data_IF_121386689812
#
_entry.id   IF_121386689812
#
_cell.length_a   1.000
_cell.length_b   1.000
_cell.length_c   1.000
_cell.angle_alpha   90.00
_cell.angle_beta   90.00
_cell.angle_gamma   90.00
#
_symmetry.space_group_name_H-M   'P 1'
#
loop_
_entity.id
_entity.type
_entity.pdbx_description
1 polymer ?
#
# COMPACT_ATOMS: atom_id res chain seq x y z
N UNK A 1 -9.81 -56.74 2.37
CA UNK A 1 -8.99 -56.45 1.15
C UNK A 1 -10.15 -55.49 0.26
N UNK A 2 -10.12 -54.73 0.51
CA UNK A 2 -11.39 -53.59 -0.38
C UNK A 2 -10.02 -52.26 -0.81
N UNK A 3 -10.11 -52.40 -2.22
CA UNK A 3 -9.79 -50.85 -3.03
C UNK A 3 -11.16 -49.87 -2.74
N UNK A 4 -10.82 -48.90 -2.17
CA UNK A 4 -11.64 -47.98 -2.43
C UNK A 4 -10.90 -46.47 -3.52
N UNK A 5 -12.08 -46.90 -4.74
CA UNK A 5 -12.07 -45.84 -5.93
C UNK A 5 -11.35 -44.45 -5.34
N UNK A 6 -10.44 -44.27 -5.85
CA UNK A 6 -10.54 -43.05 -6.39
C UNK A 6 -11.31 -41.89 -7.25
N UNK A 7 -12.30 -41.39 -6.09
CA UNK A 7 -12.92 -40.31 -7.18
C UNK A 7 -12.25 -38.96 -7.06
N UNK A 8 -11.64 -38.78 -8.09
CA UNK A 8 -11.10 -37.54 -9.23
C UNK A 8 -12.29 -36.60 -9.23
N UNK A 9 -12.44 -35.80 -7.84
CA UNK A 9 -13.43 -34.80 -7.85
C UNK A 9 -12.66 -33.65 -8.91
N UNK A 10 -13.41 -33.17 -10.17
CA UNK A 10 -13.05 -32.61 -11.24
C UNK A 10 -12.40 -31.21 -10.96
N UNK A 11 -10.80 -31.09 -10.77
CA UNK A 11 -10.06 -29.74 -10.14
C UNK A 11 -10.67 -28.99 -11.84
N UNK A 12 -11.44 -29.20 -12.48
CA UNK A 12 -11.60 -28.24 -13.67
C UNK A 12 -12.83 -27.18 -13.60
N UNK A 13 -13.90 -28.14 -12.92
CA UNK A 13 -14.57 -26.98 -12.47
C UNK A 13 -14.94 -26.03 -11.38
N UNK A 14 -13.82 -26.69 -10.28
CA UNK A 14 -13.31 -25.67 -9.32
C UNK A 14 -12.67 -23.94 -9.79
N UNK A 15 -11.75 -24.06 -10.51
CA UNK A 15 -11.40 -23.48 -11.41
C UNK A 15 -12.15 -22.46 -12.25
N UNK A 16 -13.43 -23.65 -13.06
CA UNK A 16 -14.20 -22.84 -13.83
C UNK A 16 -15.50 -21.41 -12.95
N UNK A 17 -15.04 -21.59 -11.33
CA UNK A 17 -15.94 -20.52 -10.30
C UNK A 17 -15.11 -20.00 -10.38
N UNK A 18 -13.32 -19.85 -10.28
CA UNK A 18 -12.68 -18.87 -10.19
C UNK A 18 -12.72 -17.83 -11.08
N UNK A 19 -12.65 -18.34 -12.37
CA UNK A 19 -12.64 -17.26 -13.86
C UNK A 19 -13.66 -16.68 -13.72
N UNK A 20 -15.34 -16.65 -12.60
CA UNK A 20 -16.18 -16.09 -13.21
C UNK A 20 -16.58 -14.66 -13.33
N UNK A 21 -16.79 -13.66 -14.67
CA UNK A 21 -17.22 -12.56 -14.71
C UNK A 21 -17.88 -12.18 -13.23
N UNK A 22 -18.67 -13.05 -12.91
CA UNK A 22 -18.97 -12.36 -11.20
C UNK A 22 -18.34 -12.00 -10.01
N UNK A 23 -16.99 -12.65 -10.37
CA UNK A 23 -15.95 -12.20 -9.26
C UNK A 23 -15.99 -10.22 -9.27
N UNK A 24 -15.30 -10.00 -10.47
CA UNK A 24 -15.02 -8.48 -10.76
C UNK A 24 -16.72 -7.79 -10.44
N UNK A 25 -17.08 -8.38 -11.00
CA UNK A 25 -18.89 -8.02 -10.47
C UNK A 25 -19.31 -7.82 -9.18
N UNK A 26 -18.21 -8.90 -8.49
CA UNK A 26 -18.36 -9.26 -6.59
C UNK A 26 -17.83 -8.40 -6.46
N UNK A 27 -16.16 -7.70 -6.37
CA UNK A 27 -16.22 -6.59 -6.24
C UNK A 27 -17.02 -5.41 -6.69
N UNK A 28 -16.90 -5.41 -7.36
CA UNK A 28 -17.87 -3.93 -8.11
C UNK A 28 -19.05 -4.31 -7.18
N UNK A 29 -19.74 -5.25 -6.37
CA UNK A 29 -20.61 -5.26 -5.61
C UNK A 29 -20.14 -4.97 -3.93
N UNK A 30 -19.01 -5.18 -3.83
CA UNK A 30 -18.70 -4.99 -2.42
C UNK A 30 -18.06 -3.24 -2.35
N UNK A 31 -18.18 -2.67 -3.33
CA UNK A 31 -17.53 -1.58 -3.80
C UNK A 31 -18.47 -0.73 -3.62
N UNK A 32 -20.05 -0.70 -3.24
CA UNK A 32 -21.11 0.34 -2.64
C UNK A 32 -20.78 1.50 -1.83
N UNK A 33 -19.94 2.31 -3.19
CA UNK A 33 -19.23 3.68 -2.90
C UNK A 33 -17.84 3.72 -3.16
N UNK A 34 -18.22 3.50 -4.89
CA UNK A 34 -16.21 3.69 -5.43
C UNK A 34 -16.09 5.35 -5.11
N UNK A 35 -15.54 5.43 -3.95
CA UNK A 35 -14.38 7.06 -3.61
C UNK A 35 -12.80 6.05 -4.62
N UNK A 36 -12.80 6.43 -5.56
CA UNK A 36 -11.06 7.04 -6.05
C UNK A 36 -10.97 8.00 -5.50
N UNK A 37 -9.75 7.51 -4.45
CA UNK A 37 -8.87 8.36 -3.27
C UNK A 37 -7.90 9.28 -4.27
N UNK A 38 -7.46 10.40 -4.86
CA UNK A 38 -6.06 10.66 -4.87
C UNK A 38 -5.22 11.22 -3.45
N UNK A 39 -3.79 10.22 -3.34
CA UNK A 39 -3.18 10.35 -2.61
C UNK A 39 -1.94 10.89 -3.20
N UNK A 40 -1.42 12.02 -2.44
CA UNK A 40 -0.35 12.96 -2.91
C UNK A 40 0.70 13.26 -1.92
N UNK A 41 2.13 12.26 -2.55
CA UNK A 41 3.18 11.95 -1.52
C UNK A 41 4.35 12.53 -1.59
N UNK A 42 5.19 13.19 -0.70
CA UNK A 42 6.61 13.18 -0.85
C UNK A 42 7.36 12.13 0.34
N UNK A 43 8.55 11.99 -0.32
CA UNK A 43 9.48 10.41 0.74
C UNK A 43 10.84 11.14 1.03
N UNK A 44 11.05 11.10 2.59
CA UNK A 44 12.26 11.66 3.01
C UNK A 44 13.11 10.13 3.70
N UNK A 45 14.01 10.25 4.56
CA UNK A 45 14.53 9.57 5.47
C UNK A 45 14.87 9.87 6.29
N UNK A 46 14.46 10.12 7.66
CA UNK A 46 15.17 10.19 8.42
C UNK A 46 16.24 8.98 9.14
N UNK A 47 17.17 9.37 9.77
CA UNK A 47 18.72 8.40 10.20
C UNK A 47 18.60 8.65 11.52
N UNK A 48 18.20 7.85 11.92
CA UNK A 48 18.64 7.45 13.70
C UNK A 48 20.40 7.17 13.80
N UNK A 49 20.53 8.64 14.04
CA UNK A 49 22.07 8.62 13.87
C UNK A 49 22.86 8.18 15.42
N UNK A 50 23.86 8.59 15.55
CA UNK A 50 24.37 7.91 16.94
C UNK A 50 23.78 8.23 18.10
N UNK A 51 22.43 9.41 18.05
CA UNK A 51 22.18 9.71 19.18
C UNK A 51 20.56 9.66 19.29
N UNK A 52 20.51 8.74 20.20
CA UNK A 52 18.72 8.41 20.42
C UNK A 52 18.25 9.54 20.48
N UNK A 53 18.53 10.70 20.72
CA UNK A 53 17.54 11.77 21.31
C UNK A 53 16.97 12.62 20.12
N UNK A 54 17.33 12.77 18.90
CA UNK A 54 17.41 13.02 17.39
C UNK A 54 15.46 12.48 16.86
N UNK A 55 15.25 11.22 17.04
CA UNK A 55 13.94 10.38 17.36
C UNK A 55 12.99 10.89 18.35
N UNK A 56 13.35 10.85 19.41
CA UNK A 56 12.41 11.64 20.10
C UNK A 56 12.07 13.08 20.01
N UNK A 57 12.99 13.53 20.16
CA UNK A 57 13.10 14.89 19.14
C UNK A 57 11.87 15.07 18.03
N UNK A 58 12.08 13.96 16.73
CA UNK A 58 11.01 14.39 15.40
C UNK A 58 9.65 13.81 16.49
N UNK A 59 9.76 12.80 16.87
CA UNK A 59 8.33 12.34 17.33
C UNK A 59 7.15 13.21 18.56
N UNK A 60 7.98 14.14 19.38
CA UNK A 60 7.80 15.01 20.41
C UNK A 60 7.30 16.07 18.91
N UNK A 61 7.95 17.03 18.47
CA UNK A 61 7.63 18.03 17.34
C UNK A 61 6.56 17.87 16.59
N UNK A 62 6.01 16.31 16.17
CA UNK A 62 5.23 15.71 15.15
C UNK A 62 3.81 15.54 16.00
N UNK A 63 3.94 15.16 17.46
CA UNK A 63 3.15 15.15 18.57
C UNK A 63 2.18 16.11 18.01
N UNK A 64 3.20 17.45 18.79
CA UNK A 64 3.03 18.88 18.91
C UNK A 64 2.14 19.32 17.42
N UNK A 65 2.05 19.11 16.70
CA UNK A 65 1.49 19.44 15.10
C UNK A 65 0.34 18.78 14.96
N UNK A 66 0.41 17.53 15.22
CA UNK A 66 -0.84 16.31 14.90
C UNK A 66 -1.89 16.36 15.84
N UNK A 67 -3.38 16.40 15.52
CA UNK A 67 -4.37 16.38 16.02
C UNK A 67 -4.22 14.87 16.66
N UNK A 68 -3.92 13.85 16.35
CA UNK A 68 -3.97 12.22 16.49
C UNK A 68 -2.68 11.78 16.12
N UNK A 69 -2.27 10.93 16.84
CA UNK A 69 -1.01 10.04 16.31
C UNK A 69 -1.63 8.31 16.67
N UNK A 70 -1.40 7.51 15.69
CA UNK A 70 -2.05 6.13 15.69
C UNK A 70 -0.87 5.39 15.17
N UNK A 71 -0.28 4.26 15.69
CA UNK A 71 0.26 3.28 15.30
C UNK A 71 -0.19 2.48 14.59
N UNK A 72 0.61 1.79 13.45
CA UNK A 72 0.08 0.29 13.05
C UNK A 72 1.68 -0.28 12.83
N UNK A 73 0.61 -1.50 12.73
CA UNK A 73 1.68 -2.92 11.82
C UNK A 73 1.11 -3.75 11.11
N UNK A 74 1.65 -3.83 10.04
CA UNK A 74 0.95 -4.62 9.09
C UNK A 74 2.22 -5.14 7.69
N UNK A 75 1.75 -6.27 7.57
CA UNK A 75 2.38 -7.01 6.37
C UNK A 75 2.18 -6.11 5.08
N UNK A 76 3.08 -5.77 3.81
CA UNK A 76 2.84 -5.50 3.10
C UNK A 76 3.23 -6.16 1.92
N UNK A 77 2.26 -6.49 1.46
CA UNK A 77 2.47 -7.42 -0.14
C UNK A 77 1.79 -6.50 -1.43
N UNK A 78 2.87 -6.14 -2.04
CA UNK A 78 2.78 -5.45 -3.81
C UNK A 78 2.77 -6.90 -4.88
N UNK A 79 1.46 -6.84 -5.08
CA UNK A 79 0.93 -8.35 -6.21
C UNK A 79 0.94 -7.55 -7.84
N UNK A 80 1.94 -7.98 -9.02
CA UNK A 80 1.55 -7.74 -10.36
C UNK A 80 0.90 -8.64 -10.73
N UNK A 81 0.53 -8.39 -12.09
CA UNK A 81 0.05 -9.64 -13.18
C UNK A 81 1.12 -9.94 -13.27
N UNK A 82 1.61 -11.78 -13.47
CA UNK A 82 2.26 -12.13 -14.28
C UNK A 82 2.13 -12.17 -15.58
N UNK A 83 2.85 -11.94 -16.46
CA UNK A 83 2.52 -11.78 -17.75
C UNK A 83 2.77 -13.23 -18.71
N UNK A 84 3.39 -14.02 -18.07
CA UNK A 84 3.40 -15.17 -18.59
C UNK A 84 2.02 -16.19 -18.17
N UNK A 85 1.16 -16.24 -17.14
CA UNK A 85 -0.39 -16.42 -17.74
C UNK A 85 -1.42 -15.87 -18.65
N UNK A 86 -0.92 -14.32 -19.00
CA UNK A 86 -1.13 -13.59 -20.26
C UNK A 86 -1.37 -14.28 -21.01
N UNK A 87 -0.69 -14.99 -21.71
CA UNK A 87 -0.41 -15.79 -23.03
C UNK A 87 -1.27 -17.04 -22.84
N UNK A 88 -1.54 -17.78 -21.49
CA UNK A 88 -2.56 -18.54 -22.03
C UNK A 88 -3.84 -18.35 -21.90
N UNK A 89 -4.24 -17.27 -21.19
CA UNK A 89 -5.94 -16.94 -21.48
C UNK A 89 -6.05 -15.76 -22.63
N UNK A 90 -5.50 -15.69 -23.78
CA UNK A 90 -5.46 -14.84 -24.68
C UNK A 90 -6.59 -15.20 -26.01
N UNK A 91 -7.44 -16.61 -25.13
CA UNK A 91 -8.58 -17.09 -26.21
C UNK A 91 -9.71 -16.62 -25.46
N UNK A 92 -10.46 -15.86 -24.37
CA UNK A 92 -11.39 -16.15 -24.25
C UNK A 92 -12.04 -14.20 -23.15
N UNK A 93 -10.78 -13.11 -23.70
CA UNK A 93 -10.67 -12.00 -22.73
C UNK A 93 -10.44 -10.92 -24.07
N UNK A 94 -11.18 -9.87 -24.55
CA UNK A 94 -11.27 -9.31 -25.31
C UNK A 94 -10.27 -8.28 -25.33
N UNK A 95 -9.05 -8.35 -26.82
CA UNK A 95 -8.09 -7.55 -27.19
C UNK A 95 -7.75 -6.03 -26.77
N UNK A 96 -8.92 -5.74 -25.74
CA UNK A 96 -9.21 -4.06 -25.56
C UNK A 96 -8.23 -4.35 -24.16
N UNK A 97 -7.02 -3.64 -24.41
CA UNK A 97 -5.89 -3.12 -23.24
C UNK A 97 -6.47 -3.61 -21.69
N UNK A 98 -6.50 -4.35 -21.29
CA UNK A 98 -6.59 -4.47 -20.03
C UNK A 98 -5.29 -3.54 -19.17
N UNK A 99 -6.03 -2.42 -18.74
CA UNK A 99 -5.14 -1.54 -18.14
C UNK A 99 -3.95 -2.66 -16.91
N UNK A 100 -2.70 -2.52 -17.19
CA UNK A 100 -2.48 -3.58 -16.14
C UNK A 100 -2.69 -2.66 -14.18
N UNK A 101 -3.30 -3.90 -13.92
CA UNK A 101 -3.75 -3.26 -12.33
C UNK A 101 -2.61 -3.68 -11.21
N UNK A 102 -2.26 -2.84 -9.82
CA UNK A 102 -1.21 -3.58 -9.34
C UNK A 102 -2.29 -3.43 -8.08
N UNK A 103 -2.05 -4.17 -7.37
CA UNK A 103 -2.73 -4.25 -6.13
C UNK A 103 -1.90 -4.33 -4.63
N UNK A 104 -1.64 -3.39 -3.56
CA UNK A 104 -1.16 -3.62 -2.45
C UNK A 104 -2.13 -3.96 -1.50
N UNK A 105 -1.37 -4.96 -0.77
CA UNK A 105 -2.20 -6.02 0.77
C UNK A 105 -1.48 -5.18 1.70
N UNK A 106 -2.22 -4.97 2.43
CA UNK A 106 -1.84 -4.81 4.42
C UNK A 106 -2.81 -5.15 4.41
N UNK A 107 -2.15 -6.41 5.67
CA UNK A 107 -2.78 -7.53 6.53
C UNK A 107 -2.24 -7.09 7.59
N UNK A 108 -3.29 -6.42 8.68
CA UNK A 108 -2.88 -5.82 9.73
C UNK A 108 -3.05 -6.42 10.58
N UNK A 109 -1.89 -5.89 11.83
CA UNK A 109 -1.76 -6.65 13.03
C UNK A 109 -1.89 -5.71 14.54
N UNK A 110 -2.28 -6.27 15.28
CA UNK A 110 -1.74 -5.90 16.43
C UNK A 110 -0.72 -4.31 16.50
N UNK A 111 -1.17 -3.53 17.35
CA UNK A 111 -2.11 -2.92 17.88
C UNK A 111 -3.22 -2.52 17.33
N UNK A 112 -2.96 -2.69 15.90
CA UNK A 112 -4.07 -1.41 14.90
C UNK A 112 -5.44 -2.25 14.90
N UNK A 113 -6.52 -1.51 15.62
CA UNK A 113 -8.28 -2.73 15.66
C UNK A 113 -8.45 -2.81 14.39
N UNK A 114 -7.79 -3.06 13.41
CA UNK A 114 -7.86 -4.04 12.44
C UNK A 114 -7.43 -5.37 12.18
N UNK A 115 -6.84 -5.67 13.22
CA UNK A 115 -6.14 -6.89 13.53
C UNK A 115 -6.69 -7.74 13.40
N UNK A 116 -6.08 -8.78 12.15
CA UNK A 116 -6.83 -10.32 11.54
C UNK A 116 -7.18 -9.86 10.49
N UNK A 117 -7.79 -8.59 9.77
CA UNK A 117 -8.23 -8.03 8.37
C UNK A 117 -7.12 -7.38 7.29
N UNK A 118 -7.63 -7.37 6.39
CA UNK A 118 -6.51 -6.89 5.49
C UNK A 118 -7.01 -5.26 4.49
N UNK A 119 -6.27 -4.70 4.42
CA UNK A 119 -6.99 -3.66 2.71
C UNK A 119 -6.18 -4.08 1.85
N UNK A 120 -7.36 -4.29 1.23
CA UNK A 120 -6.82 -4.57 -0.55
C UNK A 120 -6.95 -2.87 -1.04
N UNK A 121 -5.78 -2.70 -1.81
CA UNK A 121 -6.12 -1.34 -2.42
C UNK A 121 -5.45 -1.89 -4.03
N UNK A 122 -6.54 -1.24 -4.85
CA UNK A 122 -6.40 -0.96 -6.36
C UNK A 122 -5.52 0.14 -6.79
N UNK A 123 -4.22 -0.02 -7.23
CA UNK A 123 -3.93 1.75 -7.91
C UNK A 123 -4.16 1.74 -9.32
N UNK A 124 -4.44 2.46 -9.53
CA UNK A 124 -4.61 2.82 -10.79
C UNK A 124 -3.11 3.78 -11.82
N UNK A 125 -3.03 3.32 -12.69
CA UNK A 125 -1.57 3.68 -13.30
C UNK A 125 -0.64 2.82 -13.17
N UNK A 126 0.74 3.26 -13.55
CA UNK A 126 1.70 2.58 -13.07
C UNK A 126 2.12 3.11 -11.31
N UNK A 127 2.69 2.50 -10.63
CA UNK A 127 2.76 2.43 -9.23
C UNK A 127 4.20 3.80 -9.05
N UNK A 128 4.30 4.54 -8.66
CA UNK A 128 5.36 6.18 -8.80
C UNK A 128 5.08 6.93 -9.94
N UNK A 129 3.91 7.26 -10.35
CA UNK A 129 3.56 8.35 -11.15
C UNK A 129 3.93 9.38 -10.67
N UNK A 130 4.93 10.75 -11.40
CA UNK A 130 5.11 11.88 -10.92
C UNK A 130 4.37 12.56 -11.32
N UNK A 131 3.91 13.93 -11.12
CA UNK A 131 3.24 15.06 -11.47
C UNK A 131 4.05 16.30 -10.98
N UNK A 132 4.57 16.72 -11.66
CA UNK A 132 5.58 18.38 -11.10
C UNK A 132 6.24 17.77 -9.37
N UNK A 133 6.91 16.91 -9.45
CA UNK A 133 8.06 16.46 -7.82
C UNK A 133 7.30 15.82 -6.95
N UNK A 134 5.95 15.48 -7.22
CA UNK A 134 5.13 15.02 -6.21
C UNK A 134 4.94 13.39 -6.54
N UNK A 135 4.40 12.14 -5.72
CA UNK A 135 3.95 11.55 -5.84
C UNK A 135 2.74 11.18 -6.00
N UNK A 136 2.17 10.72 -7.09
CA UNK A 136 0.50 10.95 -7.39
C UNK A 136 0.04 9.15 -7.56
N UNK A 137 -0.73 8.82 -6.72
CA UNK A 137 -1.57 7.49 -7.11
C UNK A 137 -3.05 7.62 -6.86
N UNK A 138 -4.20 7.21 -7.36
CA UNK A 138 -5.11 7.08 -7.37
C UNK A 138 -5.66 5.90 -6.97
N UNK A 139 -6.24 5.39 -5.98
CA UNK A 139 -6.02 4.04 -5.14
C UNK A 139 -8.02 4.04 -5.35
N UNK A 140 -8.56 2.61 -4.99
CA UNK A 140 -9.52 2.21 -4.83
C UNK A 140 -8.77 1.35 -3.26
N UNK A 141 -9.56 1.53 -2.39
CA UNK A 141 -9.59 0.86 -0.55
C UNK A 141 -10.84 0.12 -0.44
N UNK A 142 -10.56 -0.86 -0.29
CA UNK A 142 -11.51 -1.63 0.62
C UNK A 142 -11.00 -2.69 1.74
N UNK A 143 -11.42 -3.00 2.55
CA UNK A 143 -11.41 -3.96 3.66
C UNK A 143 -11.67 -5.05 3.16
N UNK A 144 -11.08 -6.19 3.67
CA UNK A 144 -11.34 -7.63 2.92
C UNK A 144 -10.65 -8.84 3.89
N UNK A 145 -10.81 -9.97 3.89
CA UNK A 145 -10.34 -10.94 4.19
C UNK A 145 -8.74 -11.22 4.23
N UNK A 146 -8.10 -12.23 4.91
CA UNK A 146 -6.89 -12.31 5.10
C UNK A 146 -6.95 -13.60 3.86
N UNK A 147 -7.94 -14.39 3.72
CA UNK A 147 -7.72 -15.22 1.98
C UNK A 147 -7.51 -14.22 0.72
N UNK A 148 -7.94 -12.72 0.65
CA UNK A 148 -7.58 -12.08 -0.42
C UNK A 148 -6.44 -12.24 -1.35
N UNK A 149 -5.26 -12.56 -0.25
CA UNK A 149 -3.83 -13.25 -0.81
C UNK A 149 -4.23 -14.04 -1.84
N UNK A 150 -4.69 -15.85 -1.52
CA UNK A 150 -5.01 -16.62 -2.30
C UNK A 150 -5.89 -16.32 -3.38
N UNK A 151 -6.42 -15.49 -3.58
CA UNK A 151 -7.16 -15.50 -4.39
C UNK A 151 -6.81 -14.21 -5.30
N UNK A 152 -6.06 -13.37 -5.37
CA UNK A 152 -5.16 -12.58 -6.06
C UNK A 152 -4.08 -13.55 -6.85
N UNK A 153 -3.45 -14.45 -6.05
CA UNK A 153 -2.59 -15.68 -6.83
C UNK A 153 -3.31 -16.24 -7.86
N UNK A 154 -4.80 -16.97 -7.45
CA UNK A 154 -5.15 -17.47 -8.53
C UNK A 154 -5.65 -17.18 -9.55
N UNK A 155 -5.75 -15.58 -9.16
CA UNK A 155 -6.20 -14.91 -10.69
C UNK A 155 -4.85 -14.14 -11.17
N UNK A 156 -3.52 -15.24 -11.20
CA UNK A 156 -2.62 -14.80 -11.49
C UNK A 156 -2.01 -13.66 -11.40
N UNK A 157 -1.92 -12.91 -10.13
CA UNK A 157 -1.26 -11.76 -9.94
C UNK A 157 0.03 -12.95 -8.94
N UNK A 158 1.47 -12.20 -8.47
CA UNK A 158 2.74 -12.67 -8.11
C UNK A 158 2.77 -11.62 -7.02
N UNK A 159 3.15 -11.70 -6.07
CA UNK A 159 3.69 -10.74 -4.86
C UNK A 159 5.42 -10.33 -5.89
N UNK A 160 5.43 -9.60 -5.60
CA UNK A 160 6.94 -8.88 -6.00
C UNK A 160 7.40 -8.34 -5.24
N UNK A 161 6.69 -7.69 -3.84
CA UNK A 161 7.40 -7.24 -2.41
C UNK A 161 6.58 -8.07 -1.81
N UNK A 162 7.23 -8.16 -0.62
CA UNK A 162 7.35 -7.82 0.36
C UNK A 162 7.89 -7.74 1.66
N UNK A 163 6.98 -7.42 3.19
CA UNK A 163 7.69 -6.36 4.15
C UNK A 163 6.85 -6.27 5.35
N UNK A 164 7.36 -6.58 6.66
CA UNK A 164 6.25 -6.13 7.63
C UNK A 164 6.95 -4.70 7.74
N UNK A 165 5.48 -3.71 8.35
CA UNK A 165 5.75 -2.37 8.50
C UNK A 165 5.51 -2.34 9.85
N UNK A 166 6.22 -1.33 10.04
CA UNK A 166 5.89 -0.47 11.58
C UNK A 166 6.17 0.82 11.67
N UNK A 167 4.88 1.26 11.76
CA UNK A 167 4.49 2.72 11.53
C UNK A 167 3.74 3.67 12.58
N UNK A 168 4.66 5.15 13.05
CA UNK A 168 3.43 5.48 13.72
C UNK A 168 3.11 7.03 12.42
N UNK A 169 1.85 6.98 12.69
CA UNK A 169 1.39 7.73 11.63
C UNK A 169 0.51 9.19 12.69
N UNK A 170 0.75 10.24 11.77
CA UNK A 170 0.43 12.07 12.61
C UNK A 170 -0.40 12.11 11.91
N UNK A 171 -1.89 12.74 12.06
CA UNK A 171 -2.86 13.18 11.44
C UNK A 171 -3.24 14.55 11.72
N UNK A 172 -2.98 15.41 10.78
CA UNK A 172 -2.80 17.00 10.98
C UNK A 172 -3.97 17.76 10.25
N UNK A 173 -5.27 18.18 10.72
CA UNK A 173 -6.17 18.85 9.92
C UNK A 173 -7.47 17.70 9.96
N UNK A 174 -7.62 16.54 10.78
CA UNK A 174 -8.26 15.54 10.29
C UNK A 174 -9.82 16.11 10.19
N UNK A 175 -10.27 15.73 9.57
CA UNK A 175 -11.58 15.68 8.91
C UNK A 175 -11.88 17.16 8.32
N UNK A 176 -10.62 17.89 7.56
CA UNK A 176 -10.82 18.88 7.20
C UNK A 176 -10.22 18.43 5.52
N UNK A 177 -10.45 20.01 4.46
CA UNK A 177 -10.03 19.66 3.59
C UNK A 177 -8.48 19.49 2.91
N UNK A 178 -7.38 20.06 3.81
CA UNK A 178 -6.28 20.33 4.13
C UNK A 178 -5.51 18.90 4.70
N UNK A 179 -6.30 17.69 5.17
CA UNK A 179 -5.69 17.06 5.80
C UNK A 179 -4.42 15.79 5.29
N UNK A 180 -3.96 16.18 6.49
CA UNK A 180 -2.27 15.51 6.10
C UNK A 180 -1.81 14.69 7.04
N UNK A 181 -1.52 13.40 6.20
CA UNK A 181 -0.96 11.89 7.26
C UNK A 181 0.73 12.31 6.82
N UNK A 182 1.89 12.10 8.35
CA UNK A 182 2.94 12.11 7.59
C UNK A 182 3.51 10.54 8.71
N UNK A 183 3.86 9.99 8.18
CA UNK A 183 3.81 8.63 8.55
C UNK A 183 5.92 8.55 8.77
N UNK A 184 6.02 7.63 9.69
CA UNK A 184 7.24 7.53 10.40
C UNK A 184 7.26 5.69 10.00
N UNK A 185 7.94 5.33 9.24
CA UNK A 185 7.87 4.08 8.94
C UNK A 185 9.39 3.47 8.86
N UNK A 186 9.37 2.06 9.75
CA UNK A 186 10.46 1.00 9.61
C UNK A 186 9.86 -0.04 9.04
N UNK A 187 10.94 -1.11 8.18
CA UNK A 187 10.62 -1.86 7.76
C UNK A 187 11.75 -3.17 8.08
N UNK A 188 10.75 -4.49 8.07
CA UNK A 188 11.53 -5.66 8.21
C UNK A 188 11.25 -6.45 6.97
N UNK A 189 12.60 -7.25 7.25
CA UNK A 189 12.25 -8.73 6.65
C UNK A 189 11.11 -9.67 6.89
N UNK A 190 10.48 -10.75 6.34
CA UNK A 190 9.81 -11.84 6.69
C UNK A 190 10.60 -12.32 8.18
N UNK A 191 11.86 -12.71 8.09
CA UNK A 191 12.43 -12.97 9.04
C UNK A 191 12.71 -11.94 10.30
N UNK A 192 12.35 -10.68 10.73
CA UNK A 192 11.70 -9.69 11.46
C UNK A 192 12.89 -8.90 11.78
N UNK A 193 14.02 -9.52 10.40
CA UNK A 193 15.17 -8.43 10.45
C UNK A 193 15.29 -6.67 9.79
N UNK A 194 15.46 -5.39 10.31
CA UNK A 194 15.28 -4.31 10.30
C UNK A 194 16.16 -4.40 8.49
N UNK A 195 15.17 -4.19 7.30
CA UNK A 195 15.30 -3.97 6.06
C UNK A 195 17.04 -2.49 5.70
N UNK A 196 16.33 -2.04 6.75
CA UNK A 196 17.57 -0.58 6.50
C UNK A 196 17.72 -0.11 8.36
N UNK A 197 18.68 -0.84 8.89
CA UNK A 197 18.77 -0.65 10.25
C UNK A 197 18.76 0.82 10.55
N UNK A 198 19.01 1.50 11.65
CA UNK A 198 19.12 2.85 11.49
C UNK A 198 18.09 3.95 10.81
N UNK A 199 17.38 3.56 10.02
CA UNK A 199 16.99 4.50 9.04
C UNK A 199 15.10 4.37 9.25
N UNK A 200 14.58 5.54 9.42
CA UNK A 200 12.95 4.93 8.95
C UNK A 200 12.87 6.15 7.65
N UNK A 201 11.47 5.07 7.37
CA UNK A 201 10.74 6.25 5.54
C UNK A 201 9.98 7.15 6.32
N UNK A 202 10.22 8.53 5.78
CA UNK A 202 9.10 9.26 5.98
C UNK A 202 8.26 9.80 5.55
N UNK A 203 7.00 9.50 4.78
CA UNK A 203 6.10 10.08 3.59
C UNK A 203 5.03 11.00 4.51
N UNK A 204 5.22 12.25 3.70
CA UNK A 204 4.25 13.50 3.87
C UNK A 204 3.04 12.99 2.55
N UNK A 205 1.77 12.94 3.02
CA UNK A 205 0.98 12.49 2.42
C UNK A 205 -0.19 13.16 2.05
N UNK A 206 -1.20 13.95 1.45
CA UNK A 206 -2.36 14.37 1.39
C UNK A 206 -3.00 13.23 0.56
N UNK A 207 -4.31 13.23 1.21
CA UNK A 207 -5.30 12.34 0.81
C UNK A 207 -7.41 13.19 0.52
N UNK A 208 -7.26 13.05 -0.81
CA UNK A 208 -8.62 14.01 -1.15
C UNK A 208 -8.78 14.62 -2.73
N UNK A 209 -9.69 15.17 -3.14
CA UNK A 209 -9.82 15.96 -4.16
C UNK A 209 -9.61 17.50 -4.12
N UNK A 210 -8.66 18.28 -3.07
CA UNK A 210 -8.44 18.83 -3.16
C UNK A 210 -7.64 19.57 -4.54
N UNK A 211 -6.92 20.94 -4.71
CA UNK A 211 -6.52 21.21 -6.14
C UNK A 211 -5.01 20.77 -5.79
N UNK A 212 -4.14 20.73 -6.78
CA UNK A 212 -3.18 20.30 -6.85
C UNK A 212 -1.84 21.06 -5.96
N UNK A 213 -2.28 22.70 -6.45
CA UNK A 213 -1.25 23.31 -5.88
C UNK A 213 -1.74 23.43 -4.18
N UNK A 214 -2.78 23.73 -3.73
CA UNK A 214 -2.93 23.53 -2.05
C UNK A 214 -2.01 22.12 -1.86
N UNK A 215 -2.16 21.20 -2.40
CA UNK A 215 -1.61 19.67 -1.84
C UNK A 215 0.33 19.88 -1.62
N UNK A 216 1.12 20.50 -3.31
CA UNK A 216 2.00 21.21 -3.31
C UNK A 216 2.24 22.22 -1.43
N UNK A 217 1.78 23.01 -1.71
CA UNK A 217 1.94 24.31 -0.63
C UNK A 217 1.94 23.64 0.77
N UNK A 218 1.03 21.82 1.04
CA UNK A 218 1.35 21.09 2.11
C UNK A 218 2.59 20.76 2.36
N UNK A 219 2.82 20.11 1.26
CA UNK A 219 3.67 18.88 1.47
C UNK A 219 4.82 19.78 1.15
N UNK A 220 5.17 20.94 0.94
CA UNK A 220 6.15 21.98 0.72
C UNK A 220 6.49 22.52 2.40
N UNK A 221 5.13 22.70 2.61
CA UNK A 221 5.41 23.26 4.27
C UNK A 221 6.17 22.38 5.09
N UNK A 222 5.71 20.88 4.94
CA UNK A 222 6.04 19.89 6.15
C UNK A 222 7.41 19.27 6.41
N UNK A 223 7.50 19.09 4.53
CA UNK A 223 8.85 18.65 4.28
C UNK A 223 10.15 19.81 4.49
N UNK A 224 9.95 21.35 4.85
CA UNK A 224 10.47 22.57 5.61
C UNK A 224 10.43 21.85 6.95
N UNK A 225 9.51 21.53 7.09
CA UNK A 225 9.37 21.80 8.76
C UNK A 225 10.53 20.45 9.11
N UNK A 226 10.61 19.20 8.70
CA UNK A 226 10.75 18.25 8.98
C UNK A 226 12.67 18.16 8.54
N UNK A 227 13.11 19.29 7.73
CA UNK A 227 14.15 19.41 6.80
C UNK A 227 15.45 19.16 8.00
N UNK A 228 15.38 19.97 9.47
CA UNK A 228 16.01 19.18 10.18
C UNK A 228 16.64 18.00 10.77
N UNK A 229 15.61 17.28 10.83
CA UNK A 229 15.54 15.55 10.50
C UNK A 229 15.43 14.90 9.54
N UNK A 230 15.07 15.38 8.68
CA UNK A 230 14.81 14.14 6.87
C UNK A 230 15.56 14.92 5.89
N UNK A 231 15.95 13.74 5.28
CA UNK A 231 16.43 14.27 3.64
C UNK A 231 15.47 13.54 2.97
N UNK A 232 14.99 15.02 2.28
CA UNK A 232 13.58 14.31 1.31
C UNK A 232 14.09 13.74 -0.19
N UNK A 233 13.97 13.11 -0.88
CA UNK A 233 14.36 12.64 -2.02
C UNK A 233 13.03 12.83 -3.26
N UNK A 234 13.83 13.39 -4.46
CA UNK A 234 12.80 13.34 -5.29
C UNK A 234 12.10 12.46 -5.91
N UNK A 235 13.04 11.21 -6.08
CA UNK A 235 12.90 9.92 -6.55
C UNK A 235 12.82 8.57 -5.62
N UNK A 236 12.57 8.90 -4.67
CA UNK A 236 12.23 8.09 -3.72
C UNK A 236 10.53 7.76 -3.43
N UNK A 237 10.28 6.75 -3.69
CA UNK A 237 8.89 6.20 -3.07
C UNK A 237 8.62 4.93 -2.18
N UNK A 238 7.57 3.82 -1.84
CA UNK A 238 7.69 3.43 -0.78
C UNK A 238 8.00 2.00 -1.63
N UNK A 239 7.83 2.30 -2.97
CA UNK A 239 8.12 0.56 -3.75
C UNK A 239 9.57 0.79 -3.88
N UNK A 240 10.18 1.96 -3.50
CA UNK A 240 11.70 1.86 -4.40
C UNK A 240 12.59 1.93 -2.88
N UNK A 241 12.27 2.09 -1.77
CA UNK A 241 13.22 1.81 -0.80
C UNK A 241 13.70 1.22 -0.68
N UNK A 242 13.70 -0.18 -1.20
CA UNK A 242 14.22 -1.13 -1.16
C UNK A 242 15.17 -2.13 -2.51
N UNK A 243 15.43 -1.21 -3.69
CA UNK A 243 16.15 -1.79 -4.26
C UNK A 243 17.54 -1.34 -3.94
N UNK A 244 18.34 -2.32 -3.56
CA UNK A 244 19.40 -2.65 -3.79
C UNK A 244 19.87 -3.18 -5.22
#
# INVERSE_FOLDING_TARGET
MALVDSQDLDSETELQTIFDPAFSKKLDKLSNGNIFTNEYSIYGIFRDGNEPLLYEELKEMLEHVSDICTVHEYDFHLYIRDKRYFNRAANFVSRDQEEIKHYEVLAHRQPFNMAGSCTLREIHGPPGVRVNEINMKTVQSINADDGIMGVLEALGYTASKRSRVQSHTFHIGHGTSNYTQISVARHYSETGEALAPGKALIEIKCIGNSDLDTYKTLLKKYSKLLGKFVTFYLYLCHAMYFTN
#
